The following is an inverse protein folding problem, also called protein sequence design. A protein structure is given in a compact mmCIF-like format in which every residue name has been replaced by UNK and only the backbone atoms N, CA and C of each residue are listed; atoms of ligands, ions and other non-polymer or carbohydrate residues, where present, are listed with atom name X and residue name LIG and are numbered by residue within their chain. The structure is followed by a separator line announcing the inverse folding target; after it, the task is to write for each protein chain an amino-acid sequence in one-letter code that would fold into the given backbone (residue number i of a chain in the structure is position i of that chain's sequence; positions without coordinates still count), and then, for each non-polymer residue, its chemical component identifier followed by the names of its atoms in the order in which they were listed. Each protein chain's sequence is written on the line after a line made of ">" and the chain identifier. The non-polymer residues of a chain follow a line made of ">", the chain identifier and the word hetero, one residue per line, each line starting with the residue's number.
data_IF_029484059914
#
_entry.id   IF_029484059914
#
_cell.length_a   1.000
_cell.length_b   1.000
_cell.length_c   1.000
_cell.angle_alpha   90.00
_cell.angle_beta   90.00
_cell.angle_gamma   90.00
#
_symmetry.space_group_name_H-M   'P 1'
#
loop_
_entity.id
_entity.type
_entity.pdbx_description
1 polymer ?
#
# COMPACT_ATOMS: atom_id res chain seq x y z
N UNK A 1 -78.75 30.89 -16.04
CA UNK A 1 -77.31 29.80 -15.51
C UNK A 1 -78.11 30.36 -13.94
N UNK A 2 -78.44 28.76 -13.28
CA UNK A 2 -78.52 28.31 -12.18
C UNK A 2 -77.89 29.25 -11.46
N UNK A 3 -78.03 29.85 -10.05
CA UNK A 3 -77.32 30.51 -8.99
C UNK A 3 -76.59 29.41 -8.93
N UNK A 4 -76.68 28.28 -8.40
CA UNK A 4 -75.98 27.20 -8.17
C UNK A 4 -74.41 26.81 -9.20
N UNK A 5 -74.95 27.28 -10.13
CA UNK A 5 -73.67 26.97 -11.24
C UNK A 5 -72.46 27.65 -11.00
N UNK A 6 -73.09 29.15 -10.79
CA UNK A 6 -72.16 30.42 -10.61
C UNK A 6 -71.29 30.09 -9.25
N UNK A 7 -71.86 29.46 -7.87
CA UNK A 7 -71.10 29.76 -6.88
C UNK A 7 -70.25 28.43 -7.08
N UNK A 8 -70.41 27.10 -7.97
CA UNK A 8 -69.59 26.38 -8.02
C UNK A 8 -68.46 26.61 -8.74
N UNK A 9 -68.77 27.02 -9.92
CA UNK A 9 -67.55 28.09 -10.84
C UNK A 9 -66.31 28.88 -9.61
N UNK A 10 -67.33 29.80 -9.23
CA UNK A 10 -66.82 30.53 -8.25
C UNK A 10 -65.23 29.86 -7.13
N UNK A 11 -66.11 28.94 -6.87
CA UNK A 11 -65.18 27.88 -5.86
C UNK A 11 -63.96 27.01 -6.55
N UNK A 12 -64.01 26.76 -7.38
CA UNK A 12 -63.39 26.05 -8.50
C UNK A 12 -62.04 27.11 -8.82
N UNK A 13 -62.30 28.31 -9.41
CA UNK A 13 -61.38 29.50 -9.54
C UNK A 13 -60.61 29.68 -8.34
N UNK A 14 -61.19 30.04 -7.09
CA UNK A 14 -60.69 30.35 -5.73
C UNK A 14 -59.60 28.89 -5.43
N UNK A 15 -60.31 27.85 -5.64
CA UNK A 15 -58.98 26.77 -5.74
C UNK A 15 -57.66 26.58 -6.35
N UNK A 16 -57.94 26.82 -7.30
CA UNK A 16 -57.36 27.15 -8.59
C UNK A 16 -56.34 28.08 -7.96
N UNK A 17 -56.67 29.18 -7.92
CA UNK A 17 -55.67 30.51 -7.50
C UNK A 17 -54.61 29.89 -6.21
N UNK A 18 -55.70 29.98 -5.15
CA UNK A 18 -54.97 29.08 -4.10
C UNK A 18 -54.14 28.24 -3.93
N UNK A 19 -53.71 27.00 -4.92
CA UNK A 19 -53.01 26.26 -5.81
C UNK A 19 -51.68 27.01 -6.91
N UNK A 20 -52.06 27.74 -7.50
CA UNK A 20 -51.30 28.76 -8.52
C UNK A 20 -50.33 29.04 -7.17
N UNK A 21 -50.86 29.94 -6.11
CA UNK A 21 -49.65 30.77 -5.04
C UNK A 21 -49.14 29.82 -4.60
N UNK A 22 -49.83 28.61 -3.99
CA UNK A 22 -48.64 28.24 -3.29
C UNK A 22 -47.54 27.28 -4.37
N UNK A 23 -47.67 27.34 -5.29
CA UNK A 23 -46.56 26.04 -6.53
C UNK A 23 -46.06 27.64 -6.96
N UNK A 24 -46.11 28.87 -7.01
CA UNK A 24 -45.22 30.20 -7.24
C UNK A 24 -44.70 30.58 -6.11
N UNK A 25 -45.12 30.68 -4.53
CA UNK A 25 -44.43 30.79 -3.58
C UNK A 25 -43.12 29.28 -3.50
N UNK A 26 -43.51 27.95 -3.14
CA UNK A 26 -42.86 27.13 -3.57
C UNK A 26 -41.68 27.45 -4.31
N UNK A 27 -41.72 27.74 -5.96
CA UNK A 27 -40.45 28.65 -6.79
C UNK A 27 -39.65 29.27 -6.24
N UNK A 28 -40.50 30.61 -5.73
CA UNK A 28 -39.50 31.59 -5.42
C UNK A 28 -39.04 31.36 -3.76
N UNK A 29 -39.54 30.62 -3.08
CA UNK A 29 -38.50 29.76 -2.31
C UNK A 29 -37.45 29.48 -1.93
N UNK A 30 -37.22 28.27 -2.95
CA UNK A 30 -36.46 27.38 -3.29
C UNK A 30 -35.48 27.89 -4.93
N UNK A 31 -35.69 29.39 -5.14
CA UNK A 31 -34.65 29.89 -5.86
C UNK A 31 -33.66 31.07 -5.25
N UNK A 32 -34.02 31.55 -4.00
CA UNK A 32 -33.91 32.46 -3.06
C UNK A 32 -32.40 32.24 -1.91
N UNK A 33 -32.90 30.77 -1.60
CA UNK A 33 -32.02 29.73 -0.20
C UNK A 33 -31.00 29.13 -0.72
N UNK A 34 -31.12 28.07 -1.76
CA UNK A 34 -30.58 26.97 -2.37
C UNK A 34 -29.33 27.38 -2.97
N UNK A 35 -29.20 28.93 -3.75
CA UNK A 35 -28.26 29.04 -4.90
C UNK A 35 -27.29 29.23 -4.43
N UNK A 36 -26.52 29.74 -3.25
CA UNK A 36 -25.13 30.41 -2.94
C UNK A 36 -24.17 29.00 -2.42
N UNK A 37 -25.00 27.93 -1.99
CA UNK A 37 -24.00 26.85 -1.14
C UNK A 37 -24.31 25.91 -2.64
N UNK A 38 -24.27 25.81 -3.70
CA UNK A 38 -24.04 24.60 -4.97
C UNK A 38 -22.81 25.37 -5.57
N UNK A 39 -22.81 26.53 -5.62
CA UNK A 39 -21.86 26.90 -6.59
C UNK A 39 -20.25 26.78 -5.75
N UNK A 40 -20.22 26.82 -4.44
CA UNK A 40 -19.32 26.21 -3.15
C UNK A 40 -19.10 25.21 -3.63
N UNK A 41 -19.86 23.99 -3.80
CA UNK A 41 -19.42 22.88 -3.65
C UNK A 41 -18.63 22.77 -4.99
N UNK A 42 -19.35 23.00 -5.81
CA UNK A 42 -18.29 22.55 -7.29
C UNK A 42 -16.97 22.99 -7.58
N UNK A 43 -16.61 24.27 -7.08
CA UNK A 43 -15.02 24.79 -6.81
C UNK A 43 -14.57 23.21 -6.02
N UNK A 44 -14.92 22.67 -4.80
CA UNK A 44 -14.30 22.02 -3.97
C UNK A 44 -14.54 20.44 -4.58
N UNK A 45 -15.47 20.20 -5.52
CA UNK A 45 -15.52 19.41 -6.03
C UNK A 45 -14.48 19.00 -6.87
N UNK A 46 -14.22 20.05 -8.09
CA UNK A 46 -13.05 20.20 -9.02
C UNK A 46 -11.99 20.36 -8.61
N UNK A 47 -11.56 21.27 -6.98
CA UNK A 47 -10.19 20.66 -6.45
C UNK A 47 -9.82 19.42 -6.02
N UNK A 48 -10.84 18.87 -5.53
CA UNK A 48 -10.93 17.33 -4.87
C UNK A 48 -10.31 16.07 -6.29
N UNK A 49 -11.54 16.86 -7.43
CA UNK A 49 -10.61 15.72 -8.61
C UNK A 49 -9.69 15.66 -9.19
N UNK A 50 -8.85 17.68 -9.03
CA UNK A 50 -7.32 17.82 -9.82
C UNK A 50 -6.53 16.95 -8.55
N UNK A 51 -6.88 16.85 -7.15
CA UNK A 51 -6.13 16.51 -6.24
C UNK A 51 -5.87 14.62 -6.71
N UNK A 52 -7.45 13.92 -7.00
CA UNK A 52 -7.39 12.65 -7.51
C UNK A 52 -6.53 12.50 -8.25
N UNK A 53 -6.28 12.99 -9.40
CA UNK A 53 -6.05 12.97 -10.63
C UNK A 53 -4.30 13.10 -10.39
N UNK A 54 -3.90 14.16 -10.12
CA UNK A 54 -2.89 14.72 -9.44
C UNK A 54 -2.02 13.08 -9.02
N UNK A 55 -2.73 12.69 -7.98
CA UNK A 55 -2.34 11.77 -7.08
C UNK A 55 -2.39 10.07 -7.36
N UNK A 56 -3.56 10.05 -8.80
CA UNK A 56 -3.11 8.58 -9.61
C UNK A 56 -2.40 8.72 -10.75
N UNK A 57 -1.79 10.15 -11.37
CA UNK A 57 -0.45 10.31 -11.73
C UNK A 57 0.85 9.44 -11.05
N UNK A 58 1.47 10.02 -10.34
CA UNK A 58 2.39 9.69 -8.85
C UNK A 58 2.02 8.64 -8.72
N UNK A 59 0.67 7.67 -8.21
CA UNK A 59 0.84 6.31 -8.12
C UNK A 59 1.19 5.41 -9.22
N UNK A 60 0.91 5.83 -10.51
CA UNK A 60 1.14 5.38 -11.43
C UNK A 60 2.75 5.06 -12.25
N UNK A 61 3.15 6.30 -11.59
CA UNK A 61 4.94 6.63 -11.81
C UNK A 61 5.31 5.55 -11.17
N UNK A 62 4.96 5.36 -9.74
CA UNK A 62 5.65 4.89 -8.91
C UNK A 62 5.52 3.37 -9.34
N UNK A 63 4.06 2.96 -9.45
CA UNK A 63 4.52 1.65 -10.28
C UNK A 63 4.67 1.18 -11.15
N UNK A 64 5.65 2.15 -12.38
CA UNK A 64 6.46 2.04 -13.58
C UNK A 64 7.85 1.76 -12.81
N UNK A 65 7.76 2.56 -12.08
CA UNK A 65 9.16 2.66 -11.64
C UNK A 65 9.69 1.00 -10.81
N UNK A 66 8.36 1.02 -9.94
CA UNK A 66 8.39 -0.74 -9.61
C UNK A 66 8.43 -1.44 -10.63
N UNK A 67 8.07 -1.59 -11.78
CA UNK A 67 7.46 -2.97 -12.69
C UNK A 67 9.36 -2.69 -13.33
N UNK A 68 9.49 -1.58 -13.45
CA UNK A 68 11.06 -1.57 -13.81
C UNK A 68 12.27 -2.18 -13.19
N UNK A 69 12.10 -1.51 -12.20
CA UNK A 69 13.46 -2.50 -10.90
C UNK A 69 12.98 -3.78 -10.86
N UNK A 70 11.83 -4.31 -10.69
CA UNK A 70 11.46 -5.54 -10.65
C UNK A 70 12.20 -6.02 -12.39
N UNK A 71 12.02 -5.73 -12.97
CA UNK A 71 11.92 -6.30 -14.64
C UNK A 71 13.33 -6.27 -14.92
N UNK A 72 13.94 -5.03 -14.27
CA UNK A 72 16.06 -5.29 -14.44
C UNK A 72 16.34 -6.30 -13.05
N UNK A 73 15.95 -6.54 -12.05
CA UNK A 73 16.03 -7.24 -10.81
C UNK A 73 15.96 -8.73 -11.46
N UNK A 74 15.40 -9.20 -11.77
CA UNK A 74 14.43 -10.32 -13.16
C UNK A 74 16.01 -10.64 -13.85
N UNK A 75 16.39 -9.35 -14.81
CA UNK A 75 17.59 -9.81 -15.69
C UNK A 75 18.77 -9.69 -14.93
N UNK A 76 18.89 -9.01 -14.12
CA UNK A 76 20.14 -9.59 -13.01
C UNK A 76 20.41 -10.69 -12.72
N UNK A 77 19.25 -11.30 -12.09
CA UNK A 77 18.93 -12.85 -11.26
C UNK A 77 19.25 -13.57 -12.53
N UNK A 78 18.42 -13.60 -14.16
CA UNK A 78 18.97 -14.22 -15.24
C UNK A 78 20.17 -14.05 -16.06
N UNK A 79 21.09 -13.15 -15.66
CA UNK A 79 22.17 -13.19 -16.07
C UNK A 79 22.81 -13.78 -15.33
N UNK A 80 23.27 -13.77 -13.75
CA UNK A 80 23.71 -14.26 -12.84
C UNK A 80 24.16 -15.87 -13.54
N UNK A 81 22.56 -16.74 -13.64
CA UNK A 81 22.27 -17.56 -13.66
C UNK A 81 23.29 -18.35 -15.06
N UNK A 82 22.71 -17.57 -16.04
CA UNK A 82 23.80 -17.96 -16.87
C UNK A 82 25.46 -17.88 -16.94
N UNK A 83 25.89 -16.66 -15.72
CA UNK A 83 27.07 -16.72 -15.76
C UNK A 83 27.57 -18.10 -14.83
N UNK A 84 26.37 -18.68 -14.40
CA UNK A 84 26.49 -19.78 -13.69
C UNK A 84 26.44 -21.34 -14.30
N UNK A 85 25.54 -20.88 -15.41
CA UNK A 85 25.49 -22.06 -16.41
C UNK A 85 27.04 -22.10 -17.27
N UNK A 86 27.48 -20.91 -17.75
CA UNK A 86 28.91 -20.85 -18.50
C UNK A 86 29.69 -21.84 -17.47
N UNK A 87 29.70 -21.71 -16.50
CA UNK A 87 30.86 -22.09 -15.31
C UNK A 87 30.65 -23.70 -15.49
N UNK A 88 29.46 -24.20 -15.16
CA UNK A 88 28.75 -25.74 -15.19
C UNK A 88 29.32 -26.33 -16.49
N UNK A 89 28.77 -25.19 -17.64
CA UNK A 89 29.78 -26.08 -18.64
C UNK A 89 30.61 -26.42 -19.13
N UNK A 90 32.09 -26.33 -18.33
CA UNK A 90 33.19 -27.03 -18.09
C UNK A 90 33.18 -28.12 -17.39
N UNK A 91 32.75 -28.67 -16.82
CA UNK A 91 32.64 -29.54 -16.01
C UNK A 91 31.39 -30.63 -16.43
N UNK A 92 31.68 -31.28 -17.70
CA UNK A 92 30.67 -32.17 -18.11
C UNK A 92 30.40 -33.36 -17.27
N UNK A 93 29.89 -33.68 -16.52
CA UNK A 93 29.53 -35.15 -15.82
C UNK A 93 28.52 -35.35 -15.19
N UNK A 94 27.70 -36.23 -15.59
CA UNK A 94 26.00 -36.33 -15.37
C UNK A 94 25.57 -36.55 -13.63
N UNK A 95 25.01 -35.69 -13.15
CA UNK A 95 24.51 -36.14 -11.77
C UNK A 95 23.65 -36.12 -11.83
N UNK A 96 22.87 -37.63 -11.69
CA UNK A 96 21.68 -37.41 -11.06
C UNK A 96 21.11 -36.72 -9.91
N UNK A 97 19.81 -36.40 -9.81
CA UNK A 97 18.97 -35.52 -8.76
C UNK A 97 19.18 -36.74 -7.44
N UNK A 98 20.06 -35.78 -6.75
CA UNK A 98 20.02 -36.60 -5.33
C UNK A 98 19.39 -35.43 -4.33
N UNK A 99 18.70 -35.96 -3.38
CA UNK A 99 17.54 -35.12 -2.65
C UNK A 99 18.10 -34.28 -1.35
N UNK A 100 19.71 -34.05 -1.66
CA UNK A 100 20.11 -33.20 -0.70
C UNK A 100 20.40 -31.77 -0.73
N UNK A 101 20.14 -31.41 -1.91
CA UNK A 101 20.37 -29.87 -2.08
C UNK A 101 19.90 -28.75 -1.20
N UNK A 102 19.11 -29.29 0.13
CA UNK A 102 18.77 -27.93 0.75
C UNK A 102 19.67 -28.00 1.70
N UNK A 103 20.76 -29.03 1.92
CA UNK A 103 22.19 -28.16 2.56
C UNK A 103 23.02 -26.85 2.28
N UNK A 104 23.28 -26.74 1.12
CA UNK A 104 24.37 -25.72 1.00
C UNK A 104 23.68 -24.21 0.74
N UNK A 105 22.93 -24.27 0.82
CA UNK A 105 22.08 -22.64 0.31
C UNK A 105 22.12 -22.43 2.37
N UNK A 106 22.04 -23.55 3.00
CA UNK A 106 21.38 -23.16 4.92
C UNK A 106 22.97 -23.31 5.29
N UNK A 107 23.78 -23.68 4.83
CA UNK A 107 25.65 -23.88 5.06
C UNK A 107 26.21 -22.60 4.54
N UNK A 108 25.19 -21.86 3.51
CA UNK A 108 26.15 -20.18 3.55
C UNK A 108 25.58 -19.41 4.04
N UNK A 109 24.40 -19.54 4.46
CA UNK A 109 23.74 -18.82 5.33
C UNK A 109 24.10 -18.90 6.12
N UNK A 110 24.08 -19.71 7.32
CA UNK A 110 25.13 -19.90 9.08
C UNK A 110 26.35 -19.46 8.82
N UNK A 111 27.35 -19.80 7.86
CA UNK A 111 28.60 -19.53 7.27
C UNK A 111 28.50 -17.67 7.96
N UNK A 112 27.88 -17.30 6.99
CA UNK A 112 27.62 -15.36 6.98
C UNK A 112 26.78 -15.10 8.24
N UNK A 113 26.45 -16.28 8.92
CA UNK A 113 25.58 -15.27 10.26
C UNK A 113 26.85 -15.81 11.82
N UNK A 114 27.90 -16.68 11.31
CA UNK A 114 28.76 -16.87 12.20
C UNK A 114 29.91 -16.01 11.67
N UNK A 115 29.88 -15.45 10.59
CA UNK A 115 31.41 -14.38 10.46
C UNK A 115 30.38 -13.20 10.44
N UNK A 116 29.38 -12.44 10.77
CA UNK A 116 29.17 -11.59 11.14
C UNK A 116 29.04 -11.24 12.71
N UNK A 117 28.81 -12.28 13.63
CA UNK A 117 29.16 -12.19 14.77
C UNK A 117 30.09 -13.13 15.74
N UNK A 118 31.45 -13.18 14.76
CA UNK A 118 32.38 -14.28 15.50
C UNK A 118 32.81 -13.17 16.58
N UNK A 119 32.91 -11.59 16.03
CA UNK A 119 32.65 -10.60 17.75
C UNK A 119 32.18 -11.32 18.92
N UNK A 120 30.73 -11.40 18.86
CA UNK A 120 29.99 -12.24 20.08
C UNK A 120 30.57 -13.79 20.46
N UNK A 121 31.13 -14.16 19.46
CA UNK A 121 30.74 -15.81 19.36
C UNK A 121 32.34 -15.89 19.98
N UNK A 122 33.25 -14.96 19.76
CA UNK A 122 34.81 -15.31 20.93
C UNK A 122 34.96 -14.43 22.23
N UNK A 123 34.16 -13.27 22.32
CA UNK A 123 34.21 -13.00 23.45
C UNK A 123 33.48 -13.71 24.37
N UNK A 124 32.34 -14.41 24.03
CA UNK A 124 31.25 -15.21 24.63
C UNK A 124 32.32 -16.80 25.23
N UNK A 125 32.84 -17.13 24.00
CA UNK A 125 34.18 -18.04 24.56
C UNK A 125 34.70 -18.23 25.71
N UNK A 126 35.41 -17.02 25.59
CA UNK A 126 36.34 -16.35 26.62
C UNK A 126 35.98 -16.20 28.55
N UNK A 127 34.69 -15.37 28.16
CA UNK A 127 34.19 -15.06 29.39
C UNK A 127 32.84 -16.03 30.15
N UNK A 128 32.38 -16.44 29.09
CA UNK A 128 31.42 -18.02 29.14
C UNK A 128 29.99 -17.25 30.07
N UNK A 129 30.02 -15.65 30.02
CA UNK A 129 29.06 -15.22 30.80
C UNK A 129 28.22 -13.55 29.37
N UNK A 130 27.28 -13.95 29.51
CA UNK A 130 26.15 -13.08 28.38
C UNK A 130 26.46 -11.30 29.12
N UNK A 131 25.61 -11.54 30.28
CA UNK A 131 26.12 -10.16 30.71
C UNK A 131 27.80 -9.34 30.76
N UNK A 132 28.81 -10.14 30.51
CA UNK A 132 29.52 -9.33 30.41
C UNK A 132 29.96 -9.65 28.93
N UNK A 133 29.58 -10.45 28.10
CA UNK A 133 29.74 -10.23 26.26
C UNK A 133 29.15 -8.78 25.81
N UNK A 134 27.82 -8.82 26.20
CA UNK A 134 27.43 -7.46 26.18
C UNK A 134 27.94 -6.53 26.40
N UNK A 135 28.11 -6.23 27.62
CA UNK A 135 28.86 -5.00 28.05
C UNK A 135 29.97 -4.89 27.45
N UNK A 136 31.13 -5.76 27.63
CA UNK A 136 32.07 -5.70 26.36
C UNK A 136 31.91 -5.09 24.61
N UNK A 137 31.12 -5.53 24.68
CA UNK A 137 30.91 -5.21 22.67
C UNK A 137 29.60 -4.15 22.53
N UNK A 138 29.40 -3.59 23.94
CA UNK A 138 28.36 -2.60 23.73
C UNK A 138 26.87 -3.15 23.20
N UNK A 139 26.45 -4.31 23.41
CA UNK A 139 25.49 -4.73 22.58
C UNK A 139 24.16 -5.50 23.88
N UNK A 140 22.76 -5.58 23.28
CA UNK A 140 21.67 -5.88 24.34
C UNK A 140 22.03 -7.44 24.49
N UNK A 141 21.96 -7.72 25.69
CA UNK A 141 22.12 -8.80 26.28
C UNK A 141 21.30 -10.21 25.51
N UNK A 142 20.18 -9.37 25.09
CA UNK A 142 19.14 -10.49 24.12
C UNK A 142 20.05 -10.68 22.37
N UNK A 143 20.37 -9.87 21.95
CA UNK A 143 21.42 -9.75 21.14
C UNK A 143 22.27 -11.34 21.13
N UNK A 144 23.55 -10.97 22.21
CA UNK A 144 24.28 -12.10 22.29
C UNK A 144 23.56 -13.57 22.56
N UNK A 145 22.18 -13.41 23.46
CA UNK A 145 21.59 -14.59 23.76
C UNK A 145 21.29 -15.14 22.53
N UNK A 146 20.60 -14.35 21.42
CA UNK A 146 20.15 -14.75 20.47
C UNK A 146 21.22 -15.58 19.47
N UNK A 147 22.19 -14.85 18.93
CA UNK A 147 23.74 -15.36 18.48
C UNK A 147 24.35 -16.74 19.21
N UNK A 148 24.55 -16.79 20.51
CA UNK A 148 25.07 -17.74 21.04
C UNK A 148 24.04 -19.28 20.98
N UNK A 149 22.52 -19.19 20.90
CA UNK A 149 21.38 -20.02 20.37
C UNK A 149 21.46 -20.72 19.53
N UNK A 150 21.49 -19.51 18.20
CA UNK A 150 22.22 -19.94 17.14
C UNK A 150 23.32 -20.70 16.71
N UNK A 151 24.15 -20.62 17.20
CA UNK A 151 25.49 -21.40 17.23
C UNK A 151 25.79 -22.26 17.93
N UNK A 152 25.37 -22.89 18.85
CA UNK A 152 24.75 -24.06 19.66
C UNK A 152 24.13 -24.89 18.88
#
# INVERSE_FOLDING_TARGET
>A
MNYNTIIIITGIIVIIVALCILLRQKNNTYSKEVLPSLSLSERDLKKLKVLLEEGQGKLREEIHVLTNEVSTLKKYIASMSECREKSEKSHSEPFQEDPQQEGFNHSLNYNKFVEKNKDIIDVYKENNNLEETAKILNKSIREVEMVIKLVK
#
